data_IF_658664828603
#
_entry.id   IF_658664828603
#
_cell.length_a   1.000
_cell.length_b   1.000
_cell.length_c   1.000
_cell.angle_alpha   90.00
_cell.angle_beta   90.00
_cell.angle_gamma   90.00
#
_symmetry.space_group_name_H-M   'P 1'
#
loop_
_entity.id
_entity.type
_entity.pdbx_description
1 polymer ?
#
# COMPACT_ATOMS: atom_id res chain seq x y z
N UNK A 1 15.73 18.46 22.96
CA UNK A 1 15.61 18.31 21.73
C UNK A 1 17.23 18.53 21.17
N UNK A 2 17.22 17.36 19.93
CA UNK A 2 18.55 17.24 19.41
C UNK A 2 18.58 18.27 18.78
N UNK A 3 19.34 19.33 17.88
CA UNK A 3 20.21 19.90 16.56
C UNK A 3 19.69 19.18 15.42
N UNK A 4 20.17 18.03 15.44
CA UNK A 4 20.01 17.24 14.37
C UNK A 4 18.67 17.05 14.00
N UNK A 5 17.94 16.64 15.04
CA UNK A 5 16.61 16.09 14.59
C UNK A 5 15.79 17.15 14.51
N UNK A 6 16.08 18.74 15.07
CA UNK A 6 15.04 19.43 14.43
C UNK A 6 15.88 20.38 13.24
N UNK A 7 17.06 20.07 12.60
CA UNK A 7 17.34 20.30 11.40
C UNK A 7 16.77 19.24 10.03
N UNK A 8 16.47 17.93 10.45
CA UNK A 8 15.73 17.27 10.03
C UNK A 8 14.18 17.72 9.84
N UNK A 9 13.63 18.54 11.14
CA UNK A 9 12.10 18.35 11.33
C UNK A 9 11.61 19.44 10.40
N UNK A 10 12.70 20.83 10.89
CA UNK A 10 12.95 22.04 10.23
C UNK A 10 12.90 22.51 8.47
N UNK A 11 13.16 21.39 7.78
CA UNK A 11 13.27 21.70 6.24
C UNK A 11 14.81 22.84 6.56
N UNK A 12 15.22 23.54 7.32
CA UNK A 12 16.32 24.43 7.32
C UNK A 12 17.30 24.43 6.54
N UNK A 13 18.05 25.49 6.15
CA UNK A 13 19.53 25.45 5.45
C UNK A 13 20.29 25.16 6.37
N UNK A 14 21.79 24.69 6.01
CA UNK A 14 22.68 24.79 6.82
C UNK A 14 22.83 26.03 7.78
N UNK A 15 23.28 27.27 7.23
CA UNK A 15 23.03 28.26 7.63
C UNK A 15 22.28 28.96 8.58
N UNK A 16 20.92 28.14 8.16
CA UNK A 16 19.95 29.00 9.10
C UNK A 16 19.85 28.20 10.47
N UNK A 17 20.69 26.86 10.32
CA UNK A 17 20.65 26.43 11.40
C UNK A 17 21.73 26.40 12.55
N UNK A 18 23.03 26.83 11.81
CA UNK A 18 24.16 27.53 12.19
C UNK A 18 23.82 28.73 12.85
N UNK A 19 23.42 29.80 12.25
CA UNK A 19 22.89 30.89 13.18
C UNK A 19 21.78 30.62 14.39
N UNK A 20 21.14 29.85 14.16
CA UNK A 20 19.98 29.40 15.10
C UNK A 20 20.22 29.11 16.43
N UNK A 21 21.43 28.33 16.15
CA UNK A 21 21.87 27.10 17.27
C UNK A 21 23.53 27.66 17.33
N UNK A 22 23.89 28.51 16.82
CA UNK A 22 25.50 29.68 17.25
C UNK A 22 26.62 28.84 17.29
N UNK A 23 26.48 28.03 16.12
CA UNK A 23 27.28 27.03 15.89
C UNK A 23 28.71 27.49 15.10
N UNK A 24 29.73 27.40 15.75
CA UNK A 24 30.97 28.34 15.05
C UNK A 24 31.31 28.04 13.86
N UNK A 25 30.94 27.07 12.98
CA UNK A 25 31.04 26.49 11.99
C UNK A 25 30.06 25.97 11.19
N UNK A 26 29.51 25.91 9.67
CA UNK A 26 28.98 24.57 9.17
C UNK A 26 29.42 23.64 8.89
N UNK A 27 30.51 23.32 9.19
CA UNK A 27 31.49 21.90 9.49
C UNK A 27 31.51 21.45 10.41
N UNK A 28 30.56 21.97 11.44
CA UNK A 28 30.73 21.28 12.90
C UNK A 28 29.38 20.53 12.96
N UNK A 29 28.24 21.44 12.18
CA UNK A 29 26.70 20.70 11.27
C UNK A 29 27.05 19.45 10.38
N UNK A 30 27.95 19.47 9.81
CA UNK A 30 27.97 18.44 9.11
C UNK A 30 28.75 17.64 9.49
N UNK A 31 29.52 17.58 10.55
CA UNK A 31 30.45 16.35 10.86
C UNK A 31 29.24 15.59 12.36
N UNK A 32 28.44 16.41 12.99
CA UNK A 32 26.98 15.89 13.17
C UNK A 32 26.50 15.28 12.72
N UNK A 33 26.03 15.71 11.46
CA UNK A 33 25.25 15.28 10.37
C UNK A 33 25.53 13.57 10.17
N UNK A 34 27.26 13.89 9.57
CA UNK A 34 27.81 12.56 9.23
C UNK A 34 27.79 11.39 10.48
N UNK A 35 28.11 11.78 11.55
CA UNK A 35 28.03 10.89 12.91
C UNK A 35 26.70 10.47 12.96
N UNK A 36 25.88 10.93 12.69
CA UNK A 36 24.59 10.20 13.28
C UNK A 36 24.20 9.74 11.79
N UNK A 37 24.42 10.06 10.66
CA UNK A 37 23.98 9.32 9.75
C UNK A 37 24.85 7.76 9.51
N UNK A 38 25.90 7.55 10.10
CA UNK A 38 26.83 6.78 10.10
C UNK A 38 26.18 5.54 11.48
N UNK A 39 25.65 6.21 12.64
CA UNK A 39 24.69 5.57 13.63
C UNK A 39 23.37 5.21 13.33
N UNK A 40 22.41 5.52 12.09
CA UNK A 40 21.37 4.92 11.49
C UNK A 40 22.33 4.02 10.82
N UNK A 41 22.13 2.46 11.11
CA UNK A 41 21.98 1.37 10.73
C UNK A 41 22.19 1.36 9.00
N UNK A 42 23.16 1.25 8.32
CA UNK A 42 22.17 1.16 6.56
C UNK A 42 21.07 -0.35 6.93
N UNK A 43 20.27 0.43 7.04
CA UNK A 43 19.04 -0.54 6.33
C UNK A 43 19.68 -0.95 4.85
N UNK A 44 19.39 -1.84 4.45
CA UNK A 44 19.87 -2.80 3.36
C UNK A 44 18.68 -1.91 2.27
N UNK A 45 18.89 -0.51 1.56
CA UNK A 45 18.39 -0.06 0.60
C UNK A 45 18.45 -1.66 -0.21
N UNK A 46 17.18 -2.07 -0.16
CA UNK A 46 16.87 -2.98 -1.14
C UNK A 46 17.56 -2.73 -2.23
N UNK A 47 18.93 -3.86 -2.98
CA UNK A 47 20.06 -4.18 -3.79
C UNK A 47 18.51 -3.32 -4.97
N UNK A 48 18.80 -1.96 -5.69
CA UNK A 48 18.45 -0.95 -6.98
C UNK A 48 17.26 -2.27 -7.61
N UNK A 49 16.27 -2.10 -7.27
CA UNK A 49 15.14 -2.33 -7.78
C UNK A 49 15.05 -2.64 -8.96
N UNK A 50 15.08 -3.77 -10.17
CA UNK A 50 15.92 -3.77 -11.13
C UNK A 50 15.34 -2.22 -12.06
N UNK A 51 15.74 -1.33 -12.42
CA UNK A 51 14.78 -0.48 -12.90
C UNK A 51 14.94 -0.25 -14.79
N UNK A 52 16.43 -1.36 -14.84
CA UNK A 52 16.82 -2.18 -15.75
C UNK A 52 15.28 -3.39 -16.45
N UNK A 53 14.92 -4.02 -15.59
CA UNK A 53 14.57 -5.03 -15.89
C UNK A 53 13.35 -4.58 -16.95
N UNK A 54 12.66 -3.65 -16.91
CA UNK A 54 11.45 -2.77 -17.52
C UNK A 54 12.01 -2.52 -19.16
N UNK A 55 12.67 -2.14 -18.80
CA UNK A 55 13.73 -1.09 -20.20
C UNK A 55 14.12 -2.52 -20.98
N UNK A 56 14.39 -3.93 -20.52
CA UNK A 56 14.85 -5.21 -21.51
C UNK A 56 13.92 -6.21 -21.84
N UNK A 57 12.03 -5.74 -21.25
CA UNK A 57 11.10 -6.45 -21.70
C UNK A 57 10.74 -5.61 -23.23
N UNK A 58 10.50 -6.92 -24.14
CA UNK A 58 9.93 -6.85 -25.59
C UNK A 58 8.55 -6.36 -25.22
N UNK A 59 8.23 -5.59 -26.29
CA UNK A 59 7.17 -5.28 -26.49
C UNK A 59 6.11 -5.73 -27.14
N UNK A 60 6.71 -7.29 -27.17
CA UNK A 60 5.52 -8.18 -27.40
C UNK A 60 4.84 -8.90 -26.63
N UNK A 61 6.06 -9.47 -25.27
CA UNK A 61 6.19 -9.42 -23.77
C UNK A 61 4.91 -8.90 -22.62
N UNK A 62 4.78 -7.53 -22.94
CA UNK A 62 3.98 -6.37 -21.86
C UNK A 62 2.46 -7.06 -22.77
N UNK A 63 2.36 -7.26 -24.18
CA UNK A 63 0.87 -7.48 -24.52
C UNK A 63 0.82 -9.06 -24.16
N UNK A 64 1.38 -9.40 -24.37
CA UNK A 64 0.80 -11.41 -24.02
C UNK A 64 0.80 -10.84 -22.68
N UNK A 65 1.44 -10.72 -21.22
CA UNK A 65 1.12 -10.12 -20.21
C UNK A 65 -0.55 -9.62 -19.82
N UNK A 66 -0.79 -8.37 -20.72
CA UNK A 66 -1.94 -7.73 -20.52
C UNK A 66 -3.12 -8.59 -20.87
N UNK A 67 -2.94 -9.28 -22.09
CA UNK A 67 -3.83 -10.22 -22.54
C UNK A 67 -4.30 -11.29 -21.29
N UNK A 68 -3.45 -11.76 -20.82
CA UNK A 68 -3.43 -12.63 -19.73
C UNK A 68 -3.92 -12.45 -18.82
N UNK A 69 -3.89 -10.94 -18.13
CA UNK A 69 -4.31 -10.39 -16.99
C UNK A 69 -5.57 -10.00 -17.07
N UNK A 70 -5.96 -9.16 -18.74
CA UNK A 70 -7.79 -9.23 -19.01
C UNK A 70 -8.49 -10.60 -19.13
N UNK A 71 -7.77 -11.51 -19.47
CA UNK A 71 -8.15 -12.79 -19.27
C UNK A 71 -8.83 -13.03 -17.53
N UNK A 72 -7.88 -13.00 -16.97
CA UNK A 72 -7.96 -13.04 -15.88
C UNK A 72 -8.76 -12.03 -14.76
N UNK A 73 -8.85 -11.03 -15.70
CA UNK A 73 -9.98 -9.96 -14.70
C UNK A 73 -11.30 -10.56 -15.09
N UNK A 74 -11.44 -10.42 -16.23
CA UNK A 74 -12.94 -11.01 -16.85
C UNK A 74 -13.13 -12.38 -16.37
N UNK A 75 -12.32 -13.47 -15.93
CA UNK A 75 -13.03 -14.82 -15.08
C UNK A 75 -13.29 -14.13 -13.63
N UNK A 76 -12.56 -13.60 -13.05
CA UNK A 76 -12.82 -13.42 -11.58
C UNK A 76 -14.17 -12.37 -11.73
N UNK A 77 -14.30 -11.40 -12.40
CA UNK A 77 -15.57 -10.80 -12.72
C UNK A 77 -16.86 -12.00 -12.87
N UNK A 78 -16.89 -12.71 -13.75
CA UNK A 78 -17.81 -13.84 -13.96
C UNK A 78 -17.89 -14.37 -12.87
N UNK A 79 -16.91 -14.92 -11.89
CA UNK A 79 -17.20 -15.67 -11.03
C UNK A 79 -17.54 -14.76 -10.00
N UNK A 80 -17.47 -13.76 -9.74
CA UNK A 80 -17.93 -13.09 -8.57
C UNK A 80 -19.27 -12.97 -8.67
N UNK A 81 -19.83 -12.26 -10.53
CA UNK A 81 -21.09 -12.22 -10.72
C UNK A 81 -22.18 -13.57 -10.14
N UNK A 82 -21.32 -14.63 -10.75
CA UNK A 82 -21.97 -16.08 -10.51
C UNK A 82 -22.32 -16.11 -8.69
N UNK A 83 -21.27 -15.82 -8.21
CA UNK A 83 -21.42 -16.33 -6.45
C UNK A 83 -22.87 -14.78 -5.89
N UNK A 84 -22.80 -13.66 -6.79
CA UNK A 84 -23.81 -12.89 -6.17
C UNK A 84 -25.21 -13.75 -7.10
N UNK A 85 -25.17 -14.00 -8.03
CA UNK A 85 -26.58 -14.39 -8.37
C UNK A 85 -27.05 -15.98 -7.37
N UNK A 86 -25.89 -16.36 -7.37
CA UNK A 86 -26.19 -17.85 -6.18
C UNK A 86 -26.69 -17.26 -5.31
N UNK A 87 -25.73 -16.16 -4.41
CA UNK A 87 -26.34 -15.83 -3.14
C UNK A 87 -27.90 -15.52 -3.42
N UNK A 88 -28.50 -14.48 -4.12
CA UNK A 88 -29.42 -13.98 -4.50
C UNK A 88 -30.94 -15.31 -5.22
N UNK A 89 -30.67 -15.98 -5.77
CA UNK A 89 -31.60 -17.63 -6.21
C UNK A 89 -31.29 -18.08 -5.07
N UNK A 90 -30.40 -18.17 -3.99
CA UNK A 90 -30.51 -18.79 -2.44
C UNK A 90 -31.52 -17.97 -1.72
N UNK A 91 -31.49 -16.36 -1.61
CA UNK A 91 -32.13 -15.62 -0.91
C UNK A 91 -33.61 -15.41 -1.45
N UNK A 92 -34.04 -15.72 -2.77
CA UNK A 92 -35.36 -15.58 -3.30
C UNK A 92 -36.19 -16.96 -3.29
N UNK A 93 -35.57 -17.97 -3.14
CA UNK A 93 -35.55 -19.19 -2.69
C UNK A 93 -36.49 -19.41 -1.67
N UNK A 94 -35.71 -19.17 -0.29
CA UNK A 94 -36.12 -18.58 1.10
C UNK A 94 -37.49 -18.17 1.35
N UNK A 95 -37.51 -16.90 0.74
CA UNK A 95 -38.07 -15.67 0.67
C UNK A 95 -39.69 -16.58 -0.03
N UNK A 96 -39.62 -17.49 -0.80
CA UNK A 96 -40.55 -18.43 -1.20
C UNK A 96 -41.49 -19.07 -0.52
N UNK A 97 -40.21 -19.98 -0.21
CA UNK A 97 -40.62 -20.53 0.95
C UNK A 97 -40.98 -20.38 2.45
N UNK A 98 -40.46 -19.09 3.40
CA UNK A 98 -41.51 -18.05 3.84
C UNK A 98 -42.54 -18.37 3.66
N UNK A 99 -42.90 -17.08 2.60
CA UNK A 99 -44.50 -17.12 2.26
C UNK A 99 -45.31 -18.21 1.94
N UNK A 100 -44.79 -19.73 1.39
CA UNK A 100 -45.64 -20.37 0.93
C UNK A 100 -45.90 -21.32 2.28
N UNK A 101 -45.10 -21.67 3.19
CA UNK A 101 -45.08 -22.33 4.41
C UNK A 101 -45.16 -21.53 5.30
N UNK A 102 -45.15 -20.12 5.38
CA UNK A 102 -46.01 -19.19 6.80
C UNK A 102 -44.61 -19.84 8.33
N UNK A 103 -43.47 -20.53 7.74
CA UNK A 103 -42.19 -21.25 8.25
C UNK A 103 -41.42 -19.86 8.25
N UNK A 104 -40.13 -19.34 9.63
CA UNK A 104 -39.50 -18.52 9.41
C UNK A 104 -38.03 -19.47 9.53
N UNK A 105 -37.10 -19.23 8.16
CA UNK A 105 -35.96 -20.11 8.04
C UNK A 105 -35.29 -19.32 8.15
N UNK A 106 -35.17 -17.95 7.98
CA UNK A 106 -33.86 -17.00 8.25
C UNK A 106 -33.71 -16.30 9.52
N UNK A 107 -32.44 -16.45 10.38
CA UNK A 107 -32.26 -16.26 11.64
C UNK A 107 -32.52 -14.60 11.62
N UNK A 108 -33.04 -14.26 12.59
CA UNK A 108 -33.56 -13.27 12.93
C UNK A 108 -32.33 -12.07 13.70
N UNK A 109 -32.00 -11.29 12.83
CA UNK A 109 -30.52 -9.96 13.48
C UNK A 109 -31.07 -9.96 14.85
N UNK A 110 -30.88 -10.59 15.82
CA UNK A 110 -31.11 -10.19 16.94
C UNK A 110 -31.04 -11.41 18.57
N UNK A 111 -29.48 -11.52 18.31
CA UNK A 111 -29.05 -12.41 19.60
C UNK A 111 -27.75 -11.49 20.17
N UNK A 112 -27.89 -10.73 21.04
CA UNK A 112 -26.69 -10.21 21.87
C UNK A 112 -26.65 -10.96 23.48
#
# INVERSE_FOLDING_TARGET
MSVIRDYYSSGMSKKACVRKYQLSSDSVLLYWLRKHDSAKESLPLQSESNEDEMANRSKDSYKDENAQLKKRIKELEKALEFSRLETLSRDMMIDKAEEYFDIAIRKKSGAK
#
